data_IF_591412106087
#
_entry.id   IF_591412106087
#
_cell.length_a   1.000
_cell.length_b   1.000
_cell.length_c   1.000
_cell.angle_alpha   90.00
_cell.angle_beta   90.00
_cell.angle_gamma   90.00
#
_symmetry.space_group_name_H-M   'P 1'
#
loop_
_entity.id
_entity.type
_entity.pdbx_description
1 polymer ?
#
# COMPACT_ATOMS: atom_id res chain seq x y z
N UNK A 1 -3.24 -5.28 -11.04
CA UNK A 1 -2.45 -4.06 -10.28
C UNK A 1 -1.58 -3.51 -11.36
N UNK A 2 -1.70 -1.79 -11.52
CA UNK A 2 -0.84 -1.29 -11.86
C UNK A 2 0.36 -0.91 -11.64
N UNK A 3 1.45 -0.50 -12.33
CA UNK A 3 2.74 -0.41 -11.64
C UNK A 3 2.57 0.26 -10.83
N UNK A 4 1.85 1.46 -10.76
CA UNK A 4 1.55 2.51 -8.97
C UNK A 4 1.72 1.91 -7.85
N UNK A 5 0.22 0.51 -8.24
CA UNK A 5 -0.01 -0.06 -7.23
C UNK A 5 0.70 -0.94 -6.62
N UNK A 6 1.79 -1.45 -8.13
CA UNK A 6 2.65 -2.50 -7.09
C UNK A 6 3.56 -1.85 -6.56
N UNK A 7 4.22 -0.53 -6.91
CA UNK A 7 4.99 -0.40 -6.61
C UNK A 7 4.97 0.31 -4.71
N UNK A 8 3.61 0.98 -4.69
CA UNK A 8 3.32 1.02 -3.42
C UNK A 8 2.62 -0.11 -2.57
N UNK A 9 2.18 -1.39 -3.08
CA UNK A 9 2.09 -2.18 -2.04
C UNK A 9 3.56 -3.20 -1.65
N UNK A 10 4.07 -2.75 -2.32
CA UNK A 10 5.93 -3.83 -2.12
C UNK A 10 6.43 -2.63 -0.90
N UNK A 11 5.77 -1.09 -0.81
CA UNK A 11 6.65 -0.42 0.75
C UNK A 11 6.24 -1.77 2.21
N UNK A 12 5.09 -2.28 1.68
CA UNK A 12 4.48 -3.36 3.03
C UNK A 12 5.60 -4.10 3.38
N UNK A 13 6.38 -4.49 2.12
CA UNK A 13 7.46 -5.40 2.50
C UNK A 13 8.08 -5.11 3.86
N UNK A 14 8.64 -3.61 4.00
CA UNK A 14 9.67 -3.46 4.83
C UNK A 14 9.18 -2.40 5.38
N UNK A 15 7.71 -1.64 5.33
CA UNK A 15 6.77 -0.92 6.29
C UNK A 15 5.64 -1.30 6.80
N UNK A 16 5.56 -1.89 8.31
CA UNK A 16 3.86 -2.30 8.39
C UNK A 16 3.21 -1.37 8.28
N UNK A 17 3.09 0.09 8.34
CA UNK A 17 2.49 1.03 8.02
C UNK A 17 2.33 1.94 7.13
N UNK A 18 1.87 2.40 5.62
CA UNK A 18 2.19 3.15 4.72
C UNK A 18 1.15 4.35 4.77
N UNK A 19 1.44 5.27 4.13
CA UNK A 19 0.39 6.54 3.84
C UNK A 19 0.69 7.06 2.63
N UNK A 20 0.02 7.92 2.16
CA UNK A 20 0.33 8.52 1.04
C UNK A 20 1.71 9.36 1.10
N UNK A 21 1.80 10.34 2.13
CA UNK A 21 3.17 11.00 2.19
C UNK A 21 4.65 10.07 1.94
N UNK A 22 4.57 8.71 2.27
CA UNK A 22 5.28 8.21 2.60
C UNK A 22 5.41 7.16 1.06
N UNK A 23 4.76 6.58 0.78
CA UNK A 23 4.69 6.04 -0.05
C UNK A 23 5.05 7.39 -1.54
N UNK A 24 4.94 8.68 -1.52
CA UNK A 24 5.49 9.57 -2.22
C UNK A 24 7.09 9.83 -2.43
N UNK A 25 7.16 9.60 -0.86
CA UNK A 25 8.87 9.99 0.09
C UNK A 25 9.78 9.10 -1.07
N UNK A 26 8.99 7.35 -1.08
CA UNK A 26 10.02 6.28 -1.38
C UNK A 26 9.68 5.65 -2.72
N UNK A 27 8.91 6.07 -3.54
CA UNK A 27 8.46 6.08 -4.98
C UNK A 27 8.82 6.84 -5.72
N UNK A 28 9.24 8.08 -5.12
CA UNK A 28 9.32 9.65 -6.47
C UNK A 28 7.92 9.95 -7.01
N UNK A 29 6.90 9.19 -6.76
CA UNK A 29 5.37 9.07 -7.38
C UNK A 29 4.81 10.75 -6.45
N UNK A 30 3.82 11.43 -7.21
CA UNK A 30 3.10 12.67 -6.80
C UNK A 30 1.85 11.99 -5.85
N UNK A 31 1.82 12.78 -5.08
CA UNK A 31 0.96 12.15 -4.10
C UNK A 31 -0.44 11.71 -4.35
N UNK A 32 -0.94 12.57 -4.89
CA UNK A 32 -2.30 12.19 -5.91
C UNK A 32 -2.13 10.90 -6.34
N UNK A 33 -1.30 10.28 -6.88
CA UNK A 33 -1.23 8.83 -7.59
C UNK A 33 -0.69 8.16 -6.73
N UNK A 34 -0.08 8.33 -5.46
CA UNK A 34 -0.08 7.33 -3.86
C UNK A 34 -1.26 6.87 -3.63
N UNK A 35 -2.02 8.35 -3.00
CA UNK A 35 -3.49 8.42 -3.02
C UNK A 35 -4.29 7.54 -3.29
N UNK A 36 -4.34 7.23 -4.97
CA UNK A 36 -5.27 6.67 -5.89
C UNK A 36 -4.90 5.23 -5.16
N UNK A 37 -3.66 4.80 -5.75
CA UNK A 37 -3.19 3.43 -5.59
C UNK A 37 -3.60 2.74 -4.16
N UNK A 38 -3.71 3.58 -2.72
CA UNK A 38 -3.90 2.99 -1.73
C UNK A 38 -5.19 3.00 -1.80
N UNK A 39 -6.48 3.97 -2.30
CA UNK A 39 -7.62 3.45 -2.76
C UNK A 39 -7.76 2.09 -3.19
N UNK A 40 -6.97 1.93 -4.66
CA UNK A 40 -7.38 0.92 -5.28
C UNK A 40 -7.05 -0.42 -4.50
N UNK A 41 -5.48 -0.32 -3.75
CA UNK A 41 -5.30 -1.48 -3.37
C UNK A 41 -6.22 -1.83 -1.92
N UNK A 42 -6.68 -0.90 -1.55
CA UNK A 42 -7.79 -0.93 -0.34
C UNK A 42 -9.22 -1.78 -0.76
N UNK A 43 -9.68 -1.19 -2.21
CA UNK A 43 -10.47 -1.61 -2.89
C UNK A 43 -10.50 -3.25 -3.09
N UNK A 44 -9.25 -3.56 -3.71
CA UNK A 44 -8.79 -4.83 -3.90
C UNK A 44 -8.67 -5.63 -2.56
N UNK A 45 -8.85 -5.35 -1.39
CA UNK A 45 -8.76 -5.57 0.14
C UNK A 45 -7.36 -6.63 0.37
N UNK A 46 -6.29 -5.67 -0.23
CA UNK A 46 -5.50 -6.22 -0.23
C UNK A 46 -4.11 -5.01 1.14
N UNK A 47 -5.25 -3.95 1.89
CA UNK A 47 -4.78 -3.22 2.41
C UNK A 47 -6.58 -2.70 3.29
N UNK A 48 -6.14 -2.31 4.36
CA UNK A 48 -7.00 -2.01 5.54
C UNK A 48 -6.60 -0.44 6.20
N UNK A 49 -7.50 0.32 6.56
CA UNK A 49 -7.15 1.18 7.36
C UNK A 49 -6.54 0.96 8.79
N UNK A 50 -5.40 1.26 9.25
CA UNK A 50 -5.09 1.05 10.42
C UNK A 50 -5.85 1.89 11.74
N UNK A 51 -6.27 1.11 12.96
CA UNK A 51 -6.99 1.11 13.99
C UNK A 51 -7.70 2.68 13.61
N UNK A 52 -8.50 2.80 12.61
CA UNK A 52 -9.84 3.33 12.36
C UNK A 52 -8.90 5.11 12.34
N UNK A 53 -7.35 5.21 11.50
CA UNK A 53 -6.36 6.44 11.61
C UNK A 53 -6.76 6.93 10.13
N UNK A 54 -7.98 7.78 9.56
CA UNK A 54 -7.66 8.35 8.14
C UNK A 54 -6.07 8.23 7.60
N UNK A 55 -6.20 7.50 6.71
CA UNK A 55 -5.09 7.83 5.65
C UNK A 55 -3.53 6.65 6.35
N UNK A 56 -4.16 5.87 7.23
CA UNK A 56 -2.73 4.88 7.60
C UNK A 56 -3.30 3.53 6.50
N UNK A 57 -2.81 2.92 6.11
CA UNK A 57 -2.71 1.76 5.55
C UNK A 57 -2.09 0.51 6.12
N UNK A 58 -2.29 -0.76 6.80
CA UNK A 58 -1.83 -1.60 6.66
C UNK A 58 -2.34 -3.41 6.01
N UNK A 59 -1.48 -3.64 5.34
CA UNK A 59 -2.29 -5.12 4.84
C UNK A 59 -3.08 -5.90 5.27
N UNK A 60 -4.08 -7.16 4.29
CA UNK A 60 -5.13 -7.24 5.24
C UNK A 60 -4.48 -8.91 5.24
N UNK A 61 -4.79 -9.81 5.64
CA UNK A 61 -4.62 -11.39 5.42
C UNK A 61 -4.35 -11.56 4.15
N UNK A 62 -4.98 -11.11 3.29
CA UNK A 62 -5.20 -11.52 1.91
C UNK A 62 -3.87 -11.06 1.34
N UNK A 63 -3.94 -9.44 1.86
CA UNK A 63 -2.45 -8.75 1.20
C UNK A 63 -0.82 -9.32 1.58
N UNK A 64 -1.35 -9.90 3.17
CA UNK A 64 0.42 -10.67 3.84
C UNK A 64 0.72 -11.46 2.54
N UNK A 65 -0.87 -12.15 2.47
CA UNK A 65 -0.56 -13.38 1.59
C UNK A 65 0.05 -13.20 0.15
N UNK A 66 -0.76 -12.35 -0.17
CA UNK A 66 0.09 -11.62 -2.05
C UNK A 66 1.46 -11.07 -1.66
N UNK A 67 2.32 -10.65 -0.74
CA UNK A 67 3.32 -9.60 -0.48
C UNK A 67 4.06 -11.08 -0.51
N UNK A 68 3.96 -12.21 1.17
CA UNK A 68 4.74 -13.02 0.76
C UNK A 68 5.22 -13.63 -0.83
N UNK A 69 4.49 -13.85 -1.65
CA UNK A 69 4.17 -14.10 -2.87
C UNK A 69 5.66 -13.13 -4.18
N UNK A 70 6.15 -12.28 -3.50
CA UNK A 70 7.25 -11.41 -4.04
C UNK A 70 8.32 -11.51 -3.02
N UNK A 71 8.46 -12.14 -2.12
CA UNK A 71 9.37 -12.39 -1.17
C UNK A 71 9.58 -13.58 -1.88
N UNK A 72 9.25 -14.23 -2.50
CA UNK A 72 9.99 -16.01 -3.13
C UNK A 72 10.39 -15.80 -4.17
#
# INVERSE_FOLDING_TARGET
>A
MKPSEKEVFELFLVNQIVTAPIAELLTGRNITTCKRALLELKEMDLITLAQRKAGYYIPTEKGEGELKKIEL
#
